data_IF_926927655652
#
_entry.id   IF_926927655652
#
_cell.length_a   1.000
_cell.length_b   1.000
_cell.length_c   1.000
_cell.angle_alpha   90.00
_cell.angle_beta   90.00
_cell.angle_gamma   90.00
#
_symmetry.space_group_name_H-M   'P 1'
#
loop_
_entity.id
_entity.type
_entity.pdbx_description
1 polymer ?
#
# COMPACT_ATOMS: atom_id res chain seq x y z
N UNK A 1 -112.24 48.06 60.82
CA UNK A 1 -112.66 47.50 58.97
C UNK A 1 -111.60 48.54 58.00
N UNK A 2 -111.54 50.14 58.65
CA UNK A 2 -110.81 50.85 57.39
C UNK A 2 -109.09 50.92 57.73
N UNK A 3 -108.87 50.36 58.77
CA UNK A 3 -107.59 50.89 59.48
C UNK A 3 -106.56 49.22 59.08
N UNK A 4 -107.43 47.75 59.47
CA UNK A 4 -107.06 46.51 59.23
C UNK A 4 -106.51 46.28 57.50
N UNK A 5 -107.84 47.14 56.34
CA UNK A 5 -107.18 47.25 54.75
C UNK A 5 -105.94 48.12 54.73
N UNK A 6 -105.88 49.16 55.74
CA UNK A 6 -104.76 49.87 55.18
C UNK A 6 -103.34 49.25 54.85
N UNK A 7 -102.96 48.67 56.67
CA UNK A 7 -102.47 47.42 56.92
C UNK A 7 -102.37 47.03 55.90
N UNK A 8 -103.30 46.04 55.68
CA UNK A 8 -103.07 44.61 54.42
C UNK A 8 -102.34 45.45 53.12
N UNK A 9 -103.09 46.25 52.72
CA UNK A 9 -102.79 47.60 51.72
C UNK A 9 -100.92 47.46 51.85
N UNK A 10 -100.43 48.10 52.62
CA UNK A 10 -99.05 48.17 53.14
C UNK A 10 -98.28 46.95 52.85
N UNK A 11 -98.44 46.06 53.65
CA UNK A 11 -98.20 45.01 53.41
C UNK A 11 -97.80 44.08 52.12
N UNK A 12 -98.93 44.47 51.59
CA UNK A 12 -98.99 43.90 49.77
C UNK A 12 -97.91 44.63 48.91
N UNK A 13 -98.00 46.41 49.70
CA UNK A 13 -97.16 47.20 48.46
C UNK A 13 -95.41 46.44 49.10
N UNK A 14 -95.26 46.40 50.22
CA UNK A 14 -94.19 46.00 50.47
C UNK A 14 -93.82 44.66 49.39
N UNK A 15 -94.64 43.45 49.59
CA UNK A 15 -94.85 42.38 49.07
C UNK A 15 -94.38 42.60 47.67
N UNK A 16 -94.85 43.55 46.73
CA UNK A 16 -94.68 44.05 45.75
C UNK A 16 -93.38 44.47 45.60
N UNK A 17 -93.16 45.46 46.23
CA UNK A 17 -90.88 46.02 45.91
C UNK A 17 -90.37 44.71 46.64
N UNK A 18 -90.98 43.86 47.35
CA UNK A 18 -89.50 42.99 47.95
C UNK A 18 -89.52 42.00 46.77
N UNK A 19 -91.00 41.26 45.63
CA UNK A 19 -90.57 40.29 44.61
C UNK A 19 -89.82 41.25 43.62
N UNK A 20 -90.44 42.50 43.38
CA UNK A 20 -89.91 43.34 42.07
C UNK A 20 -88.24 43.34 42.17
N UNK A 21 -87.61 43.90 43.25
CA UNK A 21 -86.53 43.21 43.94
C UNK A 21 -85.69 42.03 43.55
N UNK A 22 -86.48 41.24 44.32
CA UNK A 22 -86.02 40.02 43.52
C UNK A 22 -85.89 38.92 42.47
N UNK A 23 -87.01 39.68 41.48
CA UNK A 23 -86.98 39.79 40.27
C UNK A 23 -85.70 40.18 39.55
N UNK A 24 -85.30 41.54 40.01
CA UNK A 24 -84.51 42.33 39.57
C UNK A 24 -83.24 41.70 39.79
N UNK A 25 -82.83 41.02 41.03
CA UNK A 25 -81.69 40.67 41.56
C UNK A 25 -81.53 39.02 40.82
N UNK A 26 -82.19 38.44 40.32
CA UNK A 26 -82.96 37.29 39.39
C UNK A 26 -82.38 37.20 38.00
N UNK A 27 -83.17 38.79 37.78
CA UNK A 27 -82.60 38.91 35.87
C UNK A 27 -81.03 39.21 36.13
N UNK A 28 -81.03 40.20 37.28
CA UNK A 28 -79.26 40.24 37.03
C UNK A 28 -78.55 39.30 37.02
N UNK A 29 -78.38 38.58 38.08
CA UNK A 29 -77.50 37.12 38.14
C UNK A 29 -77.71 35.76 37.03
N UNK A 30 -79.01 36.04 36.63
CA UNK A 30 -79.00 34.89 34.78
C UNK A 30 -78.63 36.00 34.07
N UNK A 31 -78.38 36.88 33.72
CA UNK A 31 -77.29 37.75 32.89
C UNK A 31 -75.92 37.96 33.22
N UNK A 32 -75.54 37.86 34.80
CA UNK A 32 -74.39 37.44 34.69
C UNK A 32 -73.76 36.14 34.32
N UNK A 33 -74.97 35.08 34.51
CA UNK A 33 -74.52 34.10 34.39
C UNK A 33 -74.35 33.70 32.38
N UNK A 34 -75.16 33.92 32.11
CA UNK A 34 -75.17 34.04 30.54
C UNK A 34 -74.06 35.00 29.71
N UNK A 35 -73.17 35.85 30.76
CA UNK A 35 -72.24 36.58 29.96
C UNK A 35 -71.02 35.31 30.69
N UNK A 36 -71.10 35.10 32.07
CA UNK A 36 -69.62 34.13 32.36
C UNK A 36 -69.75 32.49 31.03
N UNK A 37 -71.07 32.13 30.90
CA UNK A 37 -71.07 31.28 29.75
C UNK A 37 -70.86 31.92 28.70
N UNK A 38 -70.99 32.94 27.90
CA UNK A 38 -70.56 33.21 26.64
C UNK A 38 -68.78 33.42 26.73
N UNK A 39 -68.46 33.45 27.79
CA UNK A 39 -67.11 33.90 27.80
C UNK A 39 -66.09 32.58 27.72
N UNK A 40 -66.50 31.52 28.33
CA UNK A 40 -65.99 29.86 28.64
C UNK A 40 -65.88 29.47 27.11
N UNK A 41 -66.46 29.65 26.05
CA UNK A 41 -66.23 29.38 24.47
C UNK A 41 -65.29 30.09 23.58
N UNK A 42 -65.14 31.40 24.25
CA UNK A 42 -64.08 32.15 23.78
C UNK A 42 -62.52 31.94 24.20
N UNK A 43 -62.96 31.60 25.59
CA UNK A 43 -61.19 30.94 25.97
C UNK A 43 -60.95 29.71 25.87
N UNK A 44 -61.61 28.81 25.61
CA UNK A 44 -61.81 27.26 24.53
C UNK A 44 -61.54 27.78 23.57
N UNK A 45 -61.53 28.51 22.59
CA UNK A 45 -61.05 29.02 21.10
C UNK A 45 -59.69 29.18 21.31
N UNK A 46 -59.48 30.40 22.22
CA UNK A 46 -57.95 30.72 22.49
C UNK A 46 -56.42 29.78 22.95
N UNK A 47 -57.75 28.58 24.11
CA UNK A 47 -56.36 28.05 24.37
C UNK A 47 -56.14 26.83 23.20
N UNK A 48 -57.50 26.49 22.37
CA UNK A 48 -57.73 26.04 20.99
C UNK A 48 -56.34 26.30 20.19
N UNK A 49 -56.24 27.46 20.10
CA UNK A 49 -55.82 28.07 18.74
C UNK A 49 -53.87 28.01 19.58
N UNK A 50 -53.91 28.37 21.46
CA UNK A 50 -52.46 28.21 21.13
C UNK A 50 -51.94 26.83 21.08
N UNK A 51 -52.60 25.81 21.57
CA UNK A 51 -52.53 24.50 21.39
C UNK A 51 -51.96 24.49 20.14
N UNK A 52 -52.58 24.70 18.94
CA UNK A 52 -52.10 24.58 17.28
C UNK A 52 -50.93 25.04 17.37
N UNK A 53 -50.72 26.25 17.92
CA UNK A 53 -49.18 27.07 17.18
C UNK A 53 -48.37 26.12 17.79
N UNK A 54 -48.69 25.89 19.25
CA UNK A 54 -47.65 24.95 20.13
C UNK A 54 -46.95 23.69 19.56
N UNK A 55 -47.99 23.57 18.77
CA UNK A 55 -47.53 22.04 17.97
C UNK A 55 -47.24 22.11 16.35
N UNK A 56 -47.45 23.39 16.01
CA UNK A 56 -46.78 23.70 14.56
C UNK A 56 -45.32 24.49 14.91
N UNK A 57 -44.90 24.96 16.23
CA UNK A 57 -44.00 25.38 16.30
C UNK A 57 -43.09 24.16 16.68
N UNK A 58 -43.59 23.04 17.38
CA UNK A 58 -42.95 21.30 17.76
C UNK A 58 -43.00 20.74 16.86
N UNK A 59 -43.63 20.80 15.46
CA UNK A 59 -43.51 20.45 14.16
C UNK A 59 -42.06 20.64 13.26
N UNK A 60 -42.23 22.63 13.17
CA UNK A 60 -41.05 23.21 13.16
C UNK A 60 -39.94 22.74 13.64
N UNK A 61 -39.52 22.61 14.76
CA UNK A 61 -38.42 22.46 15.64
C UNK A 61 -37.70 21.30 15.36
N UNK A 62 -38.75 20.32 15.43
CA UNK A 62 -38.75 18.60 14.83
C UNK A 62 -38.01 18.10 13.65
N UNK A 63 -38.58 19.07 12.80
CA UNK A 63 -38.19 19.08 11.68
C UNK A 63 -36.89 19.93 11.11
N UNK A 64 -36.21 20.96 11.81
CA UNK A 64 -34.97 22.11 12.09
C UNK A 64 -33.94 20.25 12.88
N UNK A 65 -34.33 19.79 13.47
CA UNK A 65 -33.72 19.12 14.42
C UNK A 65 -33.10 17.64 13.50
N UNK A 66 -34.40 17.21 13.13
CA UNK A 66 -34.12 16.29 11.82
C UNK A 66 -33.31 16.54 10.73
N UNK A 67 -32.97 17.89 9.95
CA UNK A 67 -32.25 18.51 9.23
C UNK A 67 -31.00 18.60 9.80
N UNK A 68 -30.82 19.23 11.19
CA UNK A 68 -29.29 19.32 11.52
C UNK A 68 -29.03 17.82 11.62
N UNK A 69 -29.32 17.11 12.12
CA UNK A 69 -28.97 15.49 12.47
C UNK A 69 -28.38 15.03 11.03
N UNK A 70 -29.24 15.22 9.85
CA UNK A 70 -28.88 14.28 8.17
C UNK A 70 -27.78 15.42 7.61
N UNK A 71 -27.85 16.98 8.22
CA UNK A 71 -26.88 17.46 8.11
C UNK A 71 -25.52 17.50 8.53
N UNK A 72 -25.35 16.43 9.88
CA UNK A 72 -24.08 16.85 11.08
C UNK A 72 -23.22 15.92 10.44
N UNK A 73 -21.79 16.54 10.58
CA UNK A 73 -20.70 15.82 10.08
C UNK A 73 -20.75 13.99 10.50
N UNK A 74 -21.60 13.73 11.73
CA UNK A 74 -21.39 12.34 12.20
C UNK A 74 -21.97 11.63 10.68
N UNK A 75 -23.61 11.84 10.35
CA UNK A 75 -24.23 11.29 9.65
C UNK A 75 -23.77 11.57 7.77
N UNK A 76 -23.37 12.43 7.68
CA UNK A 76 -22.72 12.78 6.55
C UNK A 76 -21.12 12.20 6.45
N UNK A 77 -20.64 11.28 7.41
CA UNK A 77 -18.65 11.15 7.57
C UNK A 77 -17.98 11.70 7.03
N UNK A 78 -18.43 13.30 7.00
CA UNK A 78 -17.28 14.31 6.67
C UNK A 78 -15.95 14.21 7.05
N UNK A 79 -15.15 13.79 5.77
CA UNK A 79 -13.76 13.60 6.08
C UNK A 79 -13.30 14.80 6.37
N UNK A 80 -13.59 15.69 6.43
CA UNK A 80 -12.97 17.08 6.98
C UNK A 80 -12.36 17.33 8.11
N UNK A 81 -13.51 16.26 9.27
CA UNK A 81 -12.96 16.78 10.38
C UNK A 81 -12.08 15.79 10.87
N UNK A 82 -11.56 15.02 9.75
CA UNK A 82 -10.30 14.56 10.38
C UNK A 82 -8.71 15.66 10.54
N UNK A 83 -9.10 16.71 10.05
CA UNK A 83 -7.91 17.56 9.57
C UNK A 83 -7.70 18.52 10.70
N UNK A 84 -6.18 18.46 11.56
CA UNK A 84 -6.02 19.10 12.43
C UNK A 84 -5.63 20.79 12.25
N UNK A 85 -6.88 21.38 13.38
CA UNK A 85 -6.66 23.01 13.01
C UNK A 85 -5.09 23.63 13.17
N UNK A 86 -4.48 23.08 14.05
CA UNK A 86 -3.34 23.82 14.32
C UNK A 86 -1.86 23.49 13.41
N UNK A 87 -2.01 22.04 13.05
CA UNK A 87 -0.93 21.46 12.22
C UNK A 87 -1.59 20.69 10.96
N UNK A 88 -1.89 21.44 9.47
CA UNK A 88 -2.54 21.25 8.50
C UNK A 88 -2.10 19.74 8.04
N UNK A 89 -0.34 19.11 7.95
CA UNK A 89 -0.30 18.13 7.84
C UNK A 89 -0.38 16.59 8.69
N UNK A 90 -0.80 16.81 9.98
CA UNK A 90 -1.40 16.13 10.27
C UNK A 90 -3.08 15.46 10.99
N UNK A 91 -3.25 14.84 10.80
CA UNK A 91 -4.46 13.76 11.02
C UNK A 91 -4.74 13.79 12.67
N UNK A 92 -6.21 14.28 13.12
CA UNK A 92 -7.02 13.50 14.13
C UNK A 92 -6.96 12.19 13.95
N UNK A 93 -6.69 11.46 15.19
CA UNK A 93 -6.62 10.01 14.93
C UNK A 93 -7.67 9.40 15.31
N UNK A 94 -8.46 9.95 16.05
CA UNK A 94 -9.77 9.75 16.43
C UNK A 94 -11.03 9.53 15.19
N UNK A 95 -11.05 10.70 14.54
CA UNK A 95 -11.59 11.22 13.43
C UNK A 95 -10.67 10.90 11.89
N UNK A 96 -9.77 9.73 11.76
CA UNK A 96 -9.39 9.11 10.61
C UNK A 96 -10.35 8.35 10.37
N UNK A 97 -10.70 8.44 9.09
CA UNK A 97 -11.91 7.56 8.17
C UNK A 97 -10.88 6.92 7.03
N UNK A 98 -9.96 7.17 6.69
CA UNK A 98 -8.83 6.51 5.85
C UNK A 98 -8.83 7.38 4.29
N UNK A 99 -7.56 7.18 4.10
CA UNK A 99 -7.19 8.07 3.01
C UNK A 99 -8.42 8.73 1.66
N UNK A 100 -7.91 9.70 0.89
CA UNK A 100 -8.46 10.44 0.45
C UNK A 100 -8.02 9.45 -0.69
N UNK A 101 -9.44 9.77 -1.85
CA UNK A 101 -9.11 8.78 -3.51
C UNK A 101 -8.19 9.49 -4.09
N UNK A 102 -8.00 10.71 -3.74
CA UNK A 102 -6.74 11.38 -4.63
C UNK A 102 -5.29 10.73 -3.94
N UNK A 103 -4.89 10.76 -2.89
CA UNK A 103 -4.04 9.87 -2.17
C UNK A 103 -3.99 8.70 -2.63
N UNK A 104 -4.53 7.69 -2.81
CA UNK A 104 -4.91 6.77 -3.11
C UNK A 104 -4.44 6.81 -4.69
N UNK A 105 -5.08 7.62 -5.28
CA UNK A 105 -4.79 7.38 -7.14
C UNK A 105 -3.20 7.75 -7.12
N UNK A 106 -2.62 8.45 -6.12
CA UNK A 106 -0.87 9.50 -6.04
C UNK A 106 -0.24 7.43 -6.08
N UNK A 107 -0.81 7.07 -5.23
CA UNK A 107 0.27 5.52 -4.27
C UNK A 107 0.04 5.03 -5.62
N UNK A 108 -0.77 4.39 -6.37
CA UNK A 108 -1.30 3.72 -7.65
C UNK A 108 -0.29 4.12 -8.73
N UNK A 109 -0.06 5.27 -9.00
CA UNK A 109 0.58 5.97 -9.63
C UNK A 109 2.17 5.59 -9.62
N UNK A 110 2.59 5.82 -8.81
CA UNK A 110 3.82 5.38 -7.91
C UNK A 110 4.52 3.74 -7.63
N UNK A 111 3.04 3.12 -7.66
CA UNK A 111 3.24 1.85 -8.08
C UNK A 111 3.22 1.51 -9.37
N UNK A 112 2.45 2.00 -10.68
CA UNK A 112 3.08 1.80 -11.49
C UNK A 112 4.45 1.61 -12.28
N UNK A 113 4.85 3.40 -11.79
CA UNK A 113 6.21 3.63 -12.15
C UNK A 113 7.12 2.69 -11.85
N UNK A 114 7.24 2.01 -10.04
CA UNK A 114 7.88 1.13 -9.45
C UNK A 114 8.03 -0.25 -10.57
N UNK A 115 6.75 -0.71 -10.81
CA UNK A 115 6.96 -1.44 -11.40
C UNK A 115 7.37 -2.18 -12.80
N UNK A 116 7.25 -0.65 -13.62
CA UNK A 116 8.00 -0.41 -15.33
C UNK A 116 9.83 -0.47 -14.77
N UNK A 117 9.96 0.45 -13.59
CA UNK A 117 11.39 0.51 -13.33
C UNK A 117 12.04 -0.52 -12.61
N UNK A 118 11.15 -1.45 -12.06
CA UNK A 118 11.89 -3.30 -11.86
C UNK A 118 11.71 -3.77 -13.28
N UNK A 119 10.82 -3.88 -14.27
CA UNK A 119 10.81 -4.61 -15.08
C UNK A 119 11.94 -4.45 -16.01
N UNK A 120 12.33 -3.22 -16.39
CA UNK A 120 13.19 -2.04 -17.18
C UNK A 120 14.59 -2.77 -16.29
N UNK A 121 14.93 -2.93 -15.22
CA UNK A 121 16.14 -3.13 -14.44
C UNK A 121 16.10 -4.81 -14.79
N UNK A 122 14.89 -5.52 -14.67
CA UNK A 122 15.24 -7.04 -14.78
C UNK A 122 15.83 -7.39 -15.90
N UNK A 123 15.01 -6.72 -17.22
CA UNK A 123 15.54 -6.85 -18.80
C UNK A 123 16.92 -6.21 -18.83
N UNK A 124 17.70 -5.47 -18.25
CA UNK A 124 19.17 -4.74 -17.79
C UNK A 124 19.77 -6.06 -17.31
N UNK A 125 19.33 -6.35 -16.53
CA UNK A 125 20.03 -7.27 -15.82
C UNK A 125 20.41 -8.60 -16.77
N UNK A 126 18.91 -9.00 -17.27
CA UNK A 126 19.26 -9.97 -17.93
C UNK A 126 20.34 -9.97 -19.36
N UNK A 127 20.18 -9.09 -20.05
CA UNK A 127 21.16 -8.44 -20.54
C UNK A 127 22.58 -8.47 -20.90
N UNK A 128 23.11 -8.17 -19.41
CA UNK A 128 24.19 -8.11 -18.93
C UNK A 128 24.58 -10.07 -18.53
N UNK A 129 23.76 -10.81 -18.04
CA UNK A 129 24.30 -11.83 -17.89
C UNK A 129 24.32 -12.08 -19.17
N UNK A 130 23.64 -11.95 -20.17
CA UNK A 130 23.62 -12.38 -21.84
C UNK A 130 25.15 -12.65 -22.08
N UNK A 131 25.72 -11.46 -21.77
CA UNK A 131 27.42 -10.47 -22.41
C UNK A 131 28.22 -11.69 -21.70
N UNK A 132 27.75 -11.72 -20.50
CA UNK A 132 28.91 -12.50 -19.68
C UNK A 132 28.87 -13.69 -19.95
N UNK A 133 27.79 -14.59 -20.36
CA UNK A 133 28.31 -15.83 -21.03
C UNK A 133 28.70 -16.05 -22.23
N UNK A 134 28.12 -14.76 -23.15
CA UNK A 134 29.17 -15.06 -24.69
C UNK A 134 30.65 -14.60 -24.56
N UNK A 135 30.40 -13.60 -23.75
CA UNK A 135 31.82 -13.41 -23.31
C UNK A 135 32.84 -14.74 -22.87
N UNK A 136 32.41 -15.73 -21.72
CA UNK A 136 32.74 -16.56 -21.21
C UNK A 136 33.12 -17.78 -22.70
N UNK A 137 31.92 -17.73 -23.22
CA UNK A 137 32.19 -18.61 -24.88
C UNK A 137 33.20 -18.54 -25.63
N UNK A 138 33.45 -17.09 -25.78
CA UNK A 138 34.19 -16.89 -26.29
C UNK A 138 36.20 -16.92 -26.12
N UNK A 139 36.06 -16.35 -24.32
CA UNK A 139 36.86 -16.88 -24.10
C UNK A 139 37.25 -18.49 -23.91
N UNK A 140 36.55 -19.25 -23.90
CA UNK A 140 36.67 -20.94 -23.85
C UNK A 140 37.06 -21.35 -25.08
N UNK A 141 36.63 -20.77 -26.11
CA UNK A 141 37.08 -20.72 -27.61
C UNK A 141 38.45 -20.71 -27.90
N UNK A 142 38.24 -19.50 -27.58
CA UNK A 142 40.16 -18.89 -27.91
C UNK A 142 40.92 -19.05 -26.82
N UNK A 143 40.71 -20.42 -26.01
CA UNK A 143 41.90 -20.67 -24.93
C UNK A 143 41.80 -22.33 -25.55
N UNK A 144 40.85 -23.00 -25.97
CA UNK A 144 41.11 -24.04 -26.67
C UNK A 144 41.88 -23.92 -27.70
N UNK A 145 41.61 -22.72 -28.76
CA UNK A 145 42.72 -22.63 -30.07
C UNK A 145 44.22 -22.10 -29.76
N UNK A 146 43.99 -21.73 -28.20
CA UNK A 146 45.70 -21.59 -28.02
C UNK A 146 46.13 -23.09 -27.56
N UNK A 147 45.33 -23.69 -26.82
CA UNK A 147 45.62 -25.29 -26.16
C UNK A 147 46.15 -25.74 -27.47
N UNK A 148 45.71 -25.48 -28.72
CA UNK A 148 45.73 -26.28 -29.91
C UNK A 148 47.39 -25.70 -30.66
N UNK A 149 47.35 -25.04 -30.66
CA UNK A 149 48.88 -23.91 -31.59
C UNK A 149 49.55 -25.46 -30.05
N UNK A 150 50.02 -24.77 -29.07
CA UNK A 150 50.60 -25.25 -27.86
C UNK A 150 51.34 -26.68 -28.45
N UNK A 151 50.00 -27.81 -28.58
CA UNK A 151 49.90 -28.68 -28.71
C UNK A 151 50.71 -29.41 -30.11
N UNK A 152 50.39 -28.46 -31.01
CA UNK A 152 51.61 -28.27 -32.68
C UNK A 152 53.40 -28.15 -32.58
N UNK A 153 53.40 -27.01 -31.86
CA UNK A 153 54.36 -26.47 -31.12
C UNK A 153 55.31 -27.46 -30.87
N UNK A 154 54.79 -28.25 -29.59
CA UNK A 154 55.34 -29.07 -28.81
C UNK A 154 55.84 -30.25 -29.87
N UNK A 155 54.63 -30.84 -30.61
CA UNK A 155 54.65 -32.04 -31.56
C UNK A 155 55.84 -31.54 -32.40
N UNK A 156 56.11 -30.49 -32.95
CA UNK A 156 57.17 -29.85 -34.10
C UNK A 156 58.70 -30.28 -32.77
N UNK A 157 58.60 -29.54 -31.66
CA UNK A 157 59.49 -29.44 -31.03
C UNK A 157 60.14 -30.91 -30.93
N UNK A 158 59.12 -31.74 -30.35
CA UNK A 158 59.39 -33.40 -29.92
C UNK A 158 59.91 -34.16 -31.54
N UNK A 159 59.39 -33.56 -32.17
CA UNK A 159 59.75 -34.00 -34.07
C UNK A 159 61.34 -33.95 -34.38
N UNK A 160 61.61 -32.46 -34.02
CA UNK A 160 63.16 -31.67 -34.14
C UNK A 160 63.80 -32.40 -32.96
N UNK A 161 63.80 -32.73 -32.11
CA UNK A 161 64.63 -33.45 -30.72
C UNK A 161 64.82 -34.79 -31.49
N UNK A 162 63.55 -35.51 -31.45
CA UNK A 162 63.76 -36.83 -32.17
C UNK A 162 65.04 -37.15 -33.56
N UNK A 163 65.21 -36.38 -34.29
CA UNK A 163 66.00 -36.31 -35.37
C UNK A 163 66.90 -35.95 -34.93
N UNK A 164 67.63 -34.85 -34.21
CA UNK A 164 69.05 -34.78 -33.45
C UNK A 164 69.61 -36.11 -32.71
N UNK A 165 68.81 -36.49 -31.84
CA UNK A 165 68.45 -37.49 -30.69
C UNK A 165 69.02 -38.63 -32.15
N UNK A 166 68.69 -38.79 -32.80
CA UNK A 166 68.98 -39.79 -34.21
C UNK A 166 69.93 -39.79 -34.43
N UNK A 167 70.72 -38.56 -35.17
CA UNK A 167 72.06 -38.38 -35.62
C UNK A 167 73.02 -38.20 -34.59
N UNK A 168 72.65 -38.05 -33.53
CA UNK A 168 73.44 -37.90 -32.23
C UNK A 168 74.03 -39.29 -31.84
N UNK A 169 73.12 -40.62 -31.95
CA UNK A 169 73.19 -41.84 -31.82
C UNK A 169 73.63 -42.64 -33.19
N UNK A 170 73.66 -42.18 -33.82
CA UNK A 170 74.67 -42.59 -34.80
C UNK A 170 76.13 -41.83 -35.39
N UNK A 171 76.52 -41.34 -34.95
CA UNK A 171 77.67 -40.12 -34.69
C UNK A 171 78.21 -40.92 -33.41
N UNK A 172 78.15 -41.36 -32.40
CA UNK A 172 78.54 -42.16 -31.29
C UNK A 172 78.42 -43.46 -31.57
N UNK A 173 77.52 -44.23 -32.28
CA UNK A 173 77.55 -45.80 -33.02
C UNK A 173 79.07 -45.82 -33.63
N UNK A 174 78.95 -44.67 -34.59
CA UNK A 174 79.82 -45.14 -35.52
C UNK A 174 81.16 -44.66 -34.78
N UNK A 175 81.66 -43.63 -34.05
CA UNK A 175 82.65 -43.06 -33.15
C UNK A 175 83.35 -44.71 -32.29
N UNK A 176 82.16 -45.44 -31.55
CA UNK A 176 82.26 -46.30 -31.01
C UNK A 176 82.99 -47.95 -31.66
N UNK A 177 82.04 -47.95 -32.61
CA UNK A 177 82.85 -49.03 -33.84
C UNK A 177 84.10 -48.22 -34.57
N UNK A 178 84.34 -47.25 -34.75
CA UNK A 178 86.06 -46.88 -35.16
C UNK A 178 86.95 -47.38 -34.40
N UNK A 179 86.62 -46.69 -32.44
CA UNK A 179 87.25 -47.38 -31.39
C UNK A 179 87.38 -48.80 -31.10
N UNK A 180 86.61 -49.37 -31.31
CA UNK A 180 86.29 -51.18 -30.91
C UNK A 180 87.14 -51.83 -32.99
N UNK A 181 87.17 -51.34 -33.65
CA UNK A 181 87.59 -51.97 -34.85
C UNK A 181 89.27 -51.28 -35.45
N UNK A 182 89.29 -50.17 -34.89
CA UNK A 182 91.02 -49.95 -35.55
C UNK A 182 91.58 -49.43 -34.41
N UNK A 183 91.17 -48.76 -33.06
CA UNK A 183 92.34 -48.53 -31.84
C UNK A 183 91.79 -49.47 -31.16
N UNK A 184 90.98 -50.81 -30.44
CA UNK A 184 91.32 -51.58 -29.58
C UNK A 184 91.38 -52.83 -30.29
N UNK A 185 91.93 -52.98 -30.97
CA UNK A 185 92.23 -54.33 -32.05
C UNK A 185 93.83 -54.09 -32.63
N UNK A 186 94.13 -55.43 -31.22
CA UNK A 186 95.79 -55.02 -31.29
C UNK A 186 96.02 -56.09 -32.13
N UNK A 187 96.62 -55.57 -33.51
CA UNK A 187 97.42 -56.19 -34.64
C UNK A 187 98.58 -57.00 -34.39
N UNK A 188 99.06 -57.80 -33.89
CA UNK A 188 100.83 -58.27 -33.65
C UNK A 188 101.55 -57.40 -35.04
N UNK A 189 102.48 -56.42 -34.52
CA UNK A 189 103.57 -55.59 -35.92
C UNK A 189 104.41 -56.94 -36.07
N UNK A 190 104.69 -56.95 -37.19
CA UNK A 190 105.77 -57.81 -38.12
C UNK A 190 107.12 -58.27 -37.19
N UNK A 191 107.42 -57.14 -36.57
CA UNK A 191 108.45 -57.36 -35.46
C UNK A 191 108.37 -58.46 -34.33
N UNK A 192 106.89 -58.53 -33.94
CA UNK A 192 106.74 -59.87 -33.13
C UNK A 192 106.70 -60.82 -33.49
N UNK A 193 106.27 -61.01 -34.97
CA UNK A 193 106.41 -62.83 -35.63
C UNK A 193 108.20 -63.26 -35.48
N UNK A 194 108.95 -62.19 -35.76
CA UNK A 194 110.15 -62.23 -36.54
C UNK A 194 111.11 -62.76 -34.76
N UNK A 195 110.10 -62.64 -33.86
CA UNK A 195 110.99 -62.92 -31.88
C UNK A 195 111.19 -64.74 -32.10
N UNK A 196 110.05 -65.40 -32.94
CA UNK A 196 109.58 -67.11 -32.87
C UNK A 196 110.81 -67.66 -33.79
N UNK A 197 111.89 -68.60 -33.61
CA UNK A 197 112.47 -69.11 -34.29
C UNK A 197 113.77 -68.64 -34.61
N UNK A 198 113.93 -67.95 -33.72
CA UNK A 198 115.36 -66.90 -33.93
C UNK A 198 116.80 -67.80 -33.05
N UNK A 199 115.72 -68.59 -32.56
CA UNK A 199 117.43 -69.62 -31.71
C UNK A 199 117.33 -71.30 -32.44
N UNK A 200 118.46 -71.53 -32.28
CA UNK A 200 118.56 -73.37 -33.16
C UNK A 200 118.14 -74.80 -32.17
N UNK A 201 117.98 -74.01 -30.60
CA UNK A 201 117.63 -75.11 -29.87
C UNK A 201 116.24 -76.09 -30.29
#
# INVERSE_FOLDING_TARGET
DMLDDQLRLAVDMRAAQLAKLEESCRVAMMSAMANANKAGPHQAAELAERQRRERQHEQEANLMEIQNQITSDLLTENPQVAQNPVAPHRVLPYCWKGMTPEQRAAIRKVQEVQRCEKEAQHQADQALDAKWESQALHLAQAAMELEEQERELCAEFRRGLGSFNQQLAKEQNAQQNYLNSIIYTNQPTAQYHLQFNTSSR
#
